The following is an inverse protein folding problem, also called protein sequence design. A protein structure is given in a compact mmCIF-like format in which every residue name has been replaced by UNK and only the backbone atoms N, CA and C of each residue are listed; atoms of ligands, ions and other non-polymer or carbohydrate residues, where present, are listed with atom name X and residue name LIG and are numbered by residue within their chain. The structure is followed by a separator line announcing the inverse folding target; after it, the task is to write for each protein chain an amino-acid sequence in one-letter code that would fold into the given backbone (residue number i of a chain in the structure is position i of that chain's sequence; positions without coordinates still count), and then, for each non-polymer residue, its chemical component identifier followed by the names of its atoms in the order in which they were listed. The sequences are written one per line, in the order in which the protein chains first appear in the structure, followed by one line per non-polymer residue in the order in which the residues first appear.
data_IF_704141907935
#
_entry.id   IF_704141907935
#
_cell.length_a   1.000
_cell.length_b   1.000
_cell.length_c   1.000
_cell.angle_alpha   90.00
_cell.angle_beta   90.00
_cell.angle_gamma   90.00
#
_symmetry.space_group_name_H-M   'P 1'
#
loop_
_entity.id
_entity.type
_entity.pdbx_description
1 polymer ?
#
# COMPACT_ATOMS: atom_id res chain seq x y z
N UNK A 1 36.30 -10.61 18.27
CA UNK A 1 35.65 -9.58 16.64
C UNK A 1 35.45 -10.72 16.03
N UNK A 2 35.88 -11.61 15.92
CA UNK A 2 35.32 -12.43 14.69
C UNK A 2 34.05 -13.48 14.93
N UNK A 3 33.88 -13.78 16.16
CA UNK A 3 32.55 -13.76 16.59
C UNK A 3 31.34 -12.81 16.72
N UNK A 4 31.39 -11.90 17.73
CA UNK A 4 30.63 -10.26 17.34
C UNK A 4 30.35 -10.19 16.03
N UNK A 5 30.99 -10.33 14.87
CA UNK A 5 30.61 -10.16 13.32
C UNK A 5 29.56 -11.44 12.75
N UNK A 6 30.30 -12.68 13.25
CA UNK A 6 29.34 -13.96 12.74
C UNK A 6 28.19 -13.76 13.28
N UNK A 7 27.89 -13.46 14.83
CA UNK A 7 26.94 -13.56 15.31
C UNK A 7 25.80 -12.00 15.22
N UNK A 8 26.61 -10.96 14.22
CA UNK A 8 25.56 -9.71 13.79
C UNK A 8 25.19 -10.34 12.35
N UNK A 9 26.26 -10.82 11.46
CA UNK A 9 25.45 -11.19 9.97
C UNK A 9 24.49 -12.13 10.12
N UNK A 10 24.45 -13.15 11.46
CA UNK A 10 23.74 -14.27 11.64
C UNK A 10 22.12 -13.22 12.03
N UNK A 11 22.16 -12.53 12.77
CA UNK A 11 20.99 -11.80 13.02
C UNK A 11 20.20 -11.07 12.00
N UNK A 12 21.36 -10.39 11.39
CA UNK A 12 20.66 -9.83 10.12
C UNK A 12 20.39 -10.14 8.90
N UNK A 13 20.18 -11.43 8.46
CA UNK A 13 20.31 -12.55 7.69
C UNK A 13 18.93 -12.82 8.52
N UNK A 14 18.47 -13.37 9.41
CA UNK A 14 17.50 -13.47 9.98
C UNK A 14 16.49 -12.61 10.09
N UNK A 15 16.69 -11.53 10.37
CA UNK A 15 15.83 -10.23 10.21
C UNK A 15 15.54 -9.96 8.83
N UNK A 16 15.88 -10.22 8.00
CA UNK A 16 15.96 -9.69 6.42
C UNK A 16 15.04 -11.23 5.57
N UNK A 17 15.22 -12.37 6.44
CA UNK A 17 13.89 -13.23 6.05
C UNK A 17 12.83 -13.13 6.87
N UNK A 18 12.75 -12.67 7.97
CA UNK A 18 11.16 -12.13 8.52
C UNK A 18 10.96 -11.15 8.17
N UNK A 19 10.88 -10.02 7.66
CA UNK A 19 10.70 -8.79 6.94
C UNK A 19 10.24 -9.34 5.85
N UNK A 20 11.07 -10.00 4.97
CA UNK A 20 10.41 -10.85 3.49
C UNK A 20 9.76 -11.80 3.49
N UNK A 21 9.20 -12.77 4.50
CA UNK A 21 8.78 -13.57 4.44
C UNK A 21 7.60 -13.92 3.92
N UNK A 22 6.81 -13.17 3.20
CA UNK A 22 5.55 -12.64 2.78
C UNK A 22 6.32 -12.68 1.13
N UNK A 23 6.89 -12.04 0.88
CA UNK A 23 8.15 -11.74 -0.32
C UNK A 23 8.60 -13.46 -0.88
N UNK A 24 9.20 -13.92 0.27
CA UNK A 24 10.39 -14.88 -0.33
C UNK A 24 9.38 -16.40 -0.22
N UNK A 25 8.46 -16.49 0.79
CA UNK A 25 7.68 -17.89 0.60
C UNK A 25 6.11 -17.94 0.27
N UNK A 26 5.87 -16.88 -0.47
CA UNK A 26 4.63 -16.65 -1.10
C UNK A 26 4.59 -17.10 -2.78
N UNK A 27 3.95 -18.14 -3.27
CA UNK A 27 3.91 -18.36 -4.83
C UNK A 27 3.28 -16.89 -5.56
N UNK A 28 2.97 -15.61 -4.75
CA UNK A 28 2.95 -14.40 -5.48
C UNK A 28 3.63 -13.31 -4.97
N UNK A 29 4.83 -13.84 -4.20
CA UNK A 29 5.62 -12.99 -3.74
C UNK A 29 5.99 -11.93 -4.11
N UNK A 30 4.94 -11.19 -4.29
CA UNK A 30 5.05 -9.42 -5.14
C UNK A 30 4.96 -8.11 -3.83
N UNK A 31 6.23 -7.45 -4.11
CA UNK A 31 5.58 -6.50 -2.70
C UNK A 31 4.66 -5.57 -3.10
N UNK A 32 3.87 -5.27 -2.06
CA UNK A 32 2.00 -4.88 -2.36
C UNK A 32 2.75 -3.28 -2.99
N UNK A 33 1.30 -2.90 -4.33
CA UNK A 33 1.63 -1.99 -5.12
C UNK A 33 1.05 -0.78 -3.99
N UNK A 34 2.22 -0.13 -3.87
CA UNK A 34 2.08 1.21 -3.03
C UNK A 34 1.50 2.35 -3.91
N UNK A 35 1.01 1.88 -5.33
CA UNK A 35 0.55 3.31 -5.79
C UNK A 35 -1.14 3.46 -5.47
N UNK A 36 -1.38 4.50 -5.44
CA UNK A 36 -2.71 4.69 -4.61
C UNK A 36 -3.75 4.20 -6.01
N UNK A 37 -3.68 4.36 -6.89
CA UNK A 37 -4.27 4.41 -8.17
C UNK A 37 -4.84 2.61 -8.76
N UNK A 38 -3.50 1.89 -8.41
CA UNK A 38 -3.37 0.96 -8.58
C UNK A 38 -3.47 -0.55 -7.41
N UNK A 39 -3.97 -0.23 -6.52
CA UNK A 39 -4.14 -0.55 -5.37
C UNK A 39 -5.77 -1.24 -5.28
N UNK A 40 -5.74 -2.52 -5.23
CA UNK A 40 -7.47 -3.06 -5.73
C UNK A 40 -7.85 -2.60 -3.87
N UNK A 41 -7.24 -2.35 -2.58
CA UNK A 41 -7.94 -2.48 -1.70
C UNK A 41 -8.14 -1.23 -1.00
N UNK A 42 -7.12 -0.27 -2.00
CA UNK A 42 -7.52 0.98 -1.74
C UNK A 42 -8.77 1.69 -2.34
N UNK A 43 -8.53 1.31 -3.34
CA UNK A 43 -9.96 1.13 -4.38
C UNK A 43 -10.86 0.70 -4.27
N UNK A 44 -11.25 -0.45 -3.41
CA UNK A 44 -12.36 -0.70 -2.68
C UNK A 44 -12.90 -0.10 -1.40
N UNK A 45 -11.79 0.79 -0.36
CA UNK A 45 -12.39 1.66 0.24
C UNK A 45 -12.60 2.91 -0.35
N UNK A 46 -12.63 3.18 -1.86
CA UNK A 46 -13.15 4.82 -2.25
C UNK A 46 -11.92 5.06 -2.34
N UNK A 47 -10.54 5.12 -1.80
CA UNK A 47 -9.54 5.77 -1.90
C UNK A 47 -8.72 6.09 -3.35
N UNK A 48 -8.85 7.05 -4.13
CA UNK A 48 -8.38 7.01 -5.65
C UNK A 48 -7.27 8.05 -5.61
N UNK A 49 -6.57 8.54 -6.57
CA UNK A 49 -5.67 9.47 -6.66
C UNK A 49 -6.62 10.73 -6.61
N UNK A 50 -5.83 11.76 -5.82
CA UNK A 50 -6.21 13.23 -5.26
C UNK A 50 -6.78 13.92 -6.65
N UNK A 51 -5.93 13.88 -7.86
CA UNK A 51 -6.73 14.55 -8.74
C UNK A 51 -7.62 13.56 -9.65
N UNK A 52 -8.29 12.47 -9.16
CA UNK A 52 -9.36 11.57 -9.76
C UNK A 52 -10.29 12.30 -9.00
N UNK A 53 -10.30 12.19 -7.81
CA UNK A 53 -11.06 12.01 -6.61
C UNK A 53 -11.83 13.81 -6.80
N UNK A 54 -10.86 14.86 -7.17
CA UNK A 54 -10.55 16.49 -6.98
C UNK A 54 -11.86 16.28 -8.21
N UNK A 55 -11.87 15.68 -9.82
CA UNK A 55 -11.99 16.48 -10.88
C UNK A 55 -14.05 15.08 -10.88
N UNK A 56 -13.98 14.48 -10.10
CA UNK A 56 -14.77 13.51 -9.91
C UNK A 56 -15.97 14.32 -8.80
N UNK A 57 -15.06 15.31 -7.56
CA UNK A 57 -15.62 16.28 -6.64
C UNK A 57 -16.75 17.37 -7.58
N UNK A 58 -15.64 17.96 -8.40
CA UNK A 58 -16.04 19.00 -9.44
C UNK A 58 -16.88 18.95 -10.40
N UNK A 59 -17.08 17.58 -10.82
CA UNK A 59 -18.11 16.89 -11.97
C UNK A 59 -19.42 16.60 -11.13
N UNK A 60 -19.24 16.26 -9.68
CA UNK A 60 -20.73 16.09 -8.80
C UNK A 60 -21.12 17.46 -8.64
N UNK A 61 -22.27 17.68 -9.17
CA UNK A 61 -23.12 18.65 -8.73
C UNK A 61 -22.83 18.87 -7.00
N UNK A 62 -22.44 20.12 -6.64
CA UNK A 62 -22.65 20.56 -5.62
C UNK A 62 -24.39 20.60 -5.05
N UNK A 63 -24.72 19.14 -4.15
CA UNK A 63 -26.06 19.23 -3.29
C UNK A 63 -27.02 19.68 -4.32
N UNK A 64 -27.99 18.68 -4.46
CA UNK A 64 -29.66 19.17 -5.31
C UNK A 64 -30.33 19.90 -4.33
N UNK A 65 -30.22 21.15 -4.65
CA UNK A 65 -31.15 22.10 -3.52
C UNK A 65 -32.71 21.45 -4.47
N UNK A 66 -32.50 20.99 -5.34
CA UNK A 66 -33.86 20.74 -6.47
C UNK A 66 -35.16 19.37 -5.10
N UNK A 67 -34.20 19.21 -3.89
CA UNK A 67 -35.24 18.09 -3.02
C UNK A 67 -35.71 18.90 -2.20
N UNK A 68 -35.36 20.36 -1.76
CA UNK A 68 -35.91 21.28 -0.59
C UNK A 68 -37.23 22.07 -1.61
N UNK A 69 -37.75 22.03 -2.90
CA UNK A 69 -38.90 22.85 -3.49
C UNK A 69 -40.35 22.12 -3.87
#
# INVERSE_FOLDING_TARGET
MVETILITLLIVTISLLLLGVKVFFTKDGKFPNGHVGSNKALREKGIGCTQSQDREAQEKPSISIDKLN
#
